data_IF_514354047794
#
_entry.id   IF_514354047794
#
_cell.length_a   1.000
_cell.length_b   1.000
_cell.length_c   1.000
_cell.angle_alpha   90.00
_cell.angle_beta   90.00
_cell.angle_gamma   90.00
#
_symmetry.space_group_name_H-M   'P 1'
#
loop_
_entity.id
_entity.type
_entity.pdbx_description
1 polymer ?
#
# COMPACT_ATOMS: atom_id res chain seq x y z
N UNK A 1 15.09 -7.30 -2.99
CA UNK A 1 15.08 -6.64 -2.06
C UNK A 1 15.60 -4.90 -1.58
N UNK A 2 16.56 -4.84 -3.21
CA UNK A 2 17.38 -3.77 -3.32
C UNK A 2 16.32 -2.33 -3.46
N UNK A 3 15.06 -2.69 -3.97
CA UNK A 3 14.22 -1.19 -3.92
C UNK A 3 13.75 -0.80 -2.60
N UNK A 4 13.03 -1.63 -1.59
CA UNK A 4 12.68 -1.11 -0.27
C UNK A 4 14.31 -0.59 0.24
N UNK A 5 15.45 -1.05 0.48
CA UNK A 5 16.24 -0.13 0.79
C UNK A 5 16.43 0.55 0.17
N UNK A 6 16.90 1.12 -1.28
CA UNK A 6 16.94 2.08 -1.58
C UNK A 6 16.00 3.19 -1.30
N UNK A 7 14.67 3.08 -1.36
CA UNK A 7 13.87 3.93 -0.58
C UNK A 7 13.66 4.24 1.03
N UNK A 8 14.32 3.52 1.34
CA UNK A 8 14.56 3.98 3.09
C UNK A 8 15.71 5.08 3.02
N UNK A 9 16.77 4.42 2.44
CA UNK A 9 18.25 5.35 2.33
C UNK A 9 17.98 6.51 1.85
N UNK A 10 16.83 6.76 0.66
CA UNK A 10 16.96 7.87 0.09
C UNK A 10 15.93 8.69 1.08
N UNK A 11 15.27 8.08 1.44
CA UNK A 11 14.11 8.97 2.62
C UNK A 11 14.48 9.30 3.71
N UNK A 12 15.21 8.79 4.84
CA UNK A 12 16.63 9.30 5.51
C UNK A 12 17.50 9.94 5.23
N UNK A 13 17.93 9.99 4.01
CA UNK A 13 19.08 11.03 3.79
C UNK A 13 18.35 12.24 3.52
N UNK A 14 16.87 12.27 2.89
CA UNK A 14 16.25 13.57 2.58
C UNK A 14 16.06 14.14 4.14
N UNK A 15 15.34 13.27 5.10
CA UNK A 15 14.99 13.75 6.20
C UNK A 15 15.30 12.49 7.64
N UNK A 16 16.23 12.21 8.38
CA UNK A 16 16.57 11.82 8.99
C UNK A 16 15.64 11.79 10.23
N UNK A 17 14.85 12.49 10.61
CA UNK A 17 13.68 12.32 11.30
C UNK A 17 12.21 11.55 10.35
N UNK A 18 12.14 11.28 9.30
CA UNK A 18 11.10 10.16 8.50
C UNK A 18 10.95 9.11 9.63
N UNK A 19 9.47 9.08 9.76
CA UNK A 19 9.00 7.88 10.71
C UNK A 19 8.33 7.23 9.28
N UNK A 20 8.97 5.82 9.67
CA UNK A 20 8.68 4.37 9.22
C UNK A 20 8.00 3.14 9.64
N UNK A 21 7.23 2.67 8.84
CA UNK A 21 5.86 2.04 9.04
C UNK A 21 6.25 0.70 8.36
N UNK A 22 6.11 -0.29 8.94
CA UNK A 22 5.70 -1.66 8.52
C UNK A 22 4.40 -2.27 8.41
N UNK A 23 3.66 -2.52 7.39
CA UNK A 23 1.99 -3.12 7.40
C UNK A 23 2.47 -3.95 6.66
N UNK A 24 1.92 -5.64 7.33
CA UNK A 24 1.99 -6.36 6.02
C UNK A 24 0.75 -6.83 5.70
N UNK A 25 0.41 -7.29 4.43
CA UNK A 25 -1.81 -7.93 4.30
C UNK A 25 -1.36 -9.38 3.66
N UNK A 26 -2.47 -10.27 3.63
CA UNK A 26 -2.37 -11.28 3.03
C UNK A 26 -3.74 -11.31 1.90
N UNK A 27 -4.79 -12.53 1.92
CA UNK A 27 -6.10 -12.63 1.99
C UNK A 27 -6.92 -12.74 2.72
N UNK A 28 -8.18 -12.52 2.61
CA UNK A 28 -9.24 -12.90 3.76
C UNK A 28 -9.26 -14.47 3.45
N UNK A 29 -9.38 -14.46 4.89
CA UNK A 29 -8.96 -15.99 5.24
C UNK A 29 -10.14 -16.98 4.67
N UNK A 30 -10.28 -17.71 3.53
CA UNK A 30 -11.38 -17.98 3.14
C UNK A 30 -10.58 -19.28 2.31
N UNK A 31 -11.51 -20.21 2.53
CA UNK A 31 -11.29 -21.53 1.34
C UNK A 31 -11.06 -21.54 0.13
N UNK A 32 -11.65 -20.36 -0.41
CA UNK A 32 -11.65 -19.64 -2.29
C UNK A 32 -10.18 -19.39 -2.38
N UNK A 33 -9.59 -18.38 -0.82
CA UNK A 33 -8.47 -17.74 -1.26
C UNK A 33 -7.23 -18.68 -1.12
N UNK A 34 -7.59 -19.92 -0.60
CA UNK A 34 -6.67 -21.36 -0.24
C UNK A 34 -6.08 -21.27 0.91
N UNK A 35 -6.44 -20.30 1.96
CA UNK A 35 -5.62 -19.41 3.09
C UNK A 35 -6.83 -19.79 4.72
N UNK A 36 -7.34 -20.57 4.52
CA UNK A 36 -8.36 -20.46 5.63
C UNK A 36 -8.20 -20.82 7.56
N UNK A 37 -6.85 -21.01 7.49
CA UNK A 37 -5.56 -21.23 8.55
C UNK A 37 -4.84 -19.96 8.93
N UNK A 38 -4.97 -18.91 7.67
CA UNK A 38 -4.16 -17.14 8.21
C UNK A 38 -4.97 -16.78 9.29
N UNK A 39 -4.39 -16.38 10.72
CA UNK A 39 -5.08 -15.29 11.11
C UNK A 39 -5.30 -13.65 10.74
N UNK A 40 -5.00 -12.91 9.91
CA UNK A 40 -4.76 -11.93 9.32
C UNK A 40 -4.84 -11.93 7.67
N UNK A 41 -5.66 -10.45 7.40
CA UNK A 41 -5.26 -10.01 6.14
C UNK A 41 -4.63 -8.79 5.82
N UNK A 42 -4.78 -8.07 7.10
CA UNK A 42 -4.04 -6.85 7.31
C UNK A 42 -3.51 -7.21 8.91
N UNK A 43 -2.00 -6.71 9.00
CA UNK A 43 -1.15 -6.19 10.15
C UNK A 43 -0.18 -5.36 10.31
N UNK A 44 -0.41 -4.07 11.61
CA UNK A 44 0.46 -3.46 11.85
C UNK A 44 1.40 -4.34 12.44
N UNK A 45 2.65 -4.20 11.60
CA UNK A 45 3.70 -4.85 12.60
C UNK A 45 4.89 -3.73 13.34
N UNK A 46 5.17 -2.79 12.54
CA UNK A 46 6.03 -2.01 13.38
C UNK A 46 6.05 -0.37 13.15
N UNK A 47 6.37 0.74 13.76
CA UNK A 47 7.02 1.72 13.89
C UNK A 47 7.66 1.72 14.17
N UNK A 48 9.33 2.94 13.38
CA UNK A 48 10.47 3.24 14.17
C UNK A 48 11.05 3.98 13.35
N UNK A 49 11.96 5.01 13.63
CA UNK A 49 12.68 6.00 12.64
C UNK A 49 14.64 5.01 12.76
N UNK A 50 14.56 3.57 13.46
CA UNK A 50 16.03 3.23 12.37
C UNK A 50 15.93 2.46 11.33
N UNK A 51 16.91 2.97 10.77
CA UNK A 51 17.02 1.83 9.33
C UNK A 51 16.95 0.22 9.58
N UNK A 52 17.79 0.20 10.18
CA UNK A 52 18.35 -1.51 10.31
C UNK A 52 17.11 -1.94 11.06
N UNK A 53 16.35 -1.72 11.73
CA UNK A 53 15.14 -2.29 12.09
C UNK A 53 13.95 -2.49 11.07
N UNK A 54 13.44 -1.35 10.26
CA UNK A 54 12.83 -1.51 9.37
C UNK A 54 13.02 -2.42 8.34
N UNK A 55 13.98 -2.46 8.06
CA UNK A 55 14.53 -3.29 6.69
C UNK A 55 15.23 -4.82 7.58
N UNK A 56 15.65 -4.80 8.81
CA UNK A 56 15.34 -6.33 8.98
C UNK A 56 14.09 -6.75 9.50
N UNK A 57 13.12 -5.57 9.45
CA UNK A 57 11.79 -6.51 9.78
C UNK A 57 10.81 -6.56 8.34
N UNK A 58 11.31 -6.01 7.25
CA UNK A 58 11.11 -6.56 5.93
C UNK A 58 11.17 -7.59 5.37
N UNK A 59 12.89 -7.92 5.63
CA UNK A 59 13.36 -9.19 5.57
C UNK A 59 13.06 -10.48 5.96
N UNK A 60 12.48 -10.25 7.13
CA UNK A 60 11.84 -11.50 7.73
C UNK A 60 10.16 -11.33 8.01
N UNK A 61 9.79 -11.03 6.62
CA UNK A 61 7.63 -11.09 6.15
C UNK A 61 8.28 -12.20 6.12
N UNK A 62 7.09 -13.10 6.87
CA UNK A 62 6.96 -14.26 5.95
C UNK A 62 5.73 -14.15 4.47
N UNK A 63 6.15 -14.77 3.37
CA UNK A 63 6.22 -14.20 1.96
C UNK A 63 5.25 -15.44 2.30
N UNK A 64 4.72 -16.78 3.26
CA UNK A 64 4.20 -17.82 2.84
C UNK A 64 3.11 -17.30 3.40
N UNK A 65 2.30 -16.70 3.90
CA UNK A 65 1.04 -15.85 3.96
C UNK A 65 0.14 -15.08 2.83
N UNK A 66 -1.08 -15.52 2.44
CA UNK A 66 -1.45 -14.97 1.11
C UNK A 66 -2.21 -15.78 0.84
N UNK A 67 -3.40 -15.14 -0.43
CA UNK A 67 -4.16 -15.72 -0.90
C UNK A 67 -3.08 -16.75 -2.12
N UNK A 68 -4.07 -17.48 -2.98
CA UNK A 68 -3.38 -17.87 -4.04
C UNK A 68 -4.33 -17.77 -5.12
N UNK A 69 -5.37 -17.63 -4.87
CA UNK A 69 -5.87 -16.66 -5.93
C UNK A 69 -5.76 -15.47 -6.93
N UNK A 70 -6.27 -14.66 -8.04
CA UNK A 70 -5.80 -13.97 -9.04
C UNK A 70 -5.75 -12.28 -7.99
N UNK A 71 -6.24 -12.63 -7.36
CA UNK A 71 -6.58 -11.03 -6.50
C UNK A 71 -6.20 -11.01 -5.43
N UNK A 72 -5.51 -10.34 -4.61
CA UNK A 72 -5.07 -10.10 -3.02
C UNK A 72 -5.52 -8.43 -2.29
N UNK A 73 -5.99 -8.91 -1.16
CA UNK A 73 -6.54 -7.43 -0.25
C UNK A 73 -5.37 -6.59 0.20
N UNK A 74 -4.99 -6.35 -1.73
CA UNK A 74 -3.44 -5.06 -1.36
C UNK A 74 -4.74 -3.77 -1.38
N UNK A 75 -5.85 -3.63 -1.98
CA UNK A 75 -6.83 -2.19 -1.67
C UNK A 75 -7.13 -2.37 -0.14
N UNK A 76 -7.82 -3.52 1.04
CA UNK A 76 -7.73 -3.38 2.01
C UNK A 76 -6.96 -2.48 2.95
N UNK A 77 -5.15 -3.74 2.46
CA UNK A 77 -4.26 -2.85 2.74
C UNK A 77 -4.09 -1.39 2.94
N UNK A 78 -4.57 -0.79 1.85
CA UNK A 78 -4.32 0.63 1.13
C UNK A 78 -5.15 1.58 2.23
N UNK A 79 -6.36 0.95 2.59
CA UNK A 79 -6.82 1.64 3.31
C UNK A 79 -6.67 1.77 4.82
N UNK A 80 -6.57 0.16 5.20
CA UNK A 80 -5.87 0.02 6.58
C UNK A 80 -4.94 0.80 7.03
N UNK A 81 -3.69 1.05 5.76
CA UNK A 81 -2.75 1.69 6.54
C UNK A 81 -2.95 3.16 6.13
N UNK A 82 -3.53 3.71 5.97
CA UNK A 82 -4.52 5.37 5.51
C UNK A 82 -4.28 5.39 6.69
N UNK A 83 -5.69 4.57 7.77
CA UNK A 83 -6.58 4.87 8.45
C UNK A 83 -5.94 4.62 9.65
N UNK A 84 -4.59 3.58 9.88
CA UNK A 84 -4.37 2.80 11.45
C UNK A 84 -3.83 3.94 12.20
N UNK A 85 -4.54 3.72 13.49
CA UNK A 85 -4.66 4.81 14.36
C UNK A 85 -3.18 4.42 15.23
N UNK A 86 -2.50 3.53 15.32
CA UNK A 86 -1.14 3.07 15.43
C UNK A 86 0.20 3.74 14.87
N UNK A 87 0.02 4.05 13.54
CA UNK A 87 1.09 5.05 12.81
C UNK A 87 0.88 6.22 13.08
N UNK A 88 -0.47 7.18 13.39
CA UNK A 88 -0.57 8.51 13.49
C UNK A 88 -0.18 9.56 12.61
N UNK A 89 -0.36 9.09 11.55
CA UNK A 89 -0.84 10.26 10.40
C UNK A 89 -0.75 10.99 10.86
N UNK A 90 0.17 12.10 10.32
CA UNK A 90 -0.08 13.89 11.05
C UNK A 90 -1.56 14.22 10.19
N UNK A 91 -1.86 15.47 10.64
CA UNK A 91 -3.48 15.49 9.97
C UNK A 91 -2.70 16.23 8.48
N UNK A 92 -3.48 16.60 7.30
CA UNK A 92 -3.73 17.13 6.46
C UNK A 92 -2.72 18.66 6.04
N UNK A 93 -3.39 19.30 7.25
CA UNK A 93 -2.70 20.60 7.71
C UNK A 93 -1.56 20.58 8.18
N UNK A 94 -1.26 19.55 8.54
CA UNK A 94 0.68 19.46 8.82
C UNK A 94 1.38 19.72 7.71
N UNK A 95 1.65 21.29 7.54
CA UNK A 95 2.49 22.49 6.82
C UNK A 95 4.16 21.12 6.72
N UNK A 96 4.39 20.97 5.43
CA UNK A 96 5.85 19.77 5.04
C UNK A 96 6.19 18.77 5.49
N UNK A 97 4.61 18.05 5.82
CA UNK A 97 4.71 16.32 5.92
C UNK A 97 4.41 16.00 4.46
N UNK A 98 5.48 14.97 3.73
CA UNK A 98 4.98 14.18 2.88
C UNK A 98 4.66 12.74 3.37
N UNK A 99 3.76 12.30 2.79
CA UNK A 99 3.03 11.05 3.20
C UNK A 99 3.27 10.00 1.95
N UNK A 100 3.80 9.07 2.67
CA UNK A 100 4.22 8.27 1.08
C UNK A 100 4.04 6.64 1.94
N UNK A 101 3.04 6.03 1.02
CA UNK A 101 2.54 4.63 1.11
C UNK A 101 3.44 3.95 0.04
N UNK A 102 4.10 3.10 -0.10
CA UNK A 102 5.06 2.07 -0.10
C UNK A 102 4.30 0.91 -0.36
N UNK A 103 3.63 0.02 -1.53
CA UNK A 103 3.01 -1.03 -1.93
C UNK A 103 3.67 -1.96 -2.44
N UNK A 104 3.99 -3.16 -1.84
CA UNK A 104 4.67 -4.60 -2.46
C UNK A 104 3.36 -5.51 -2.52
N UNK A 105 3.29 -6.07 -3.86
CA UNK A 105 2.27 -6.86 -3.90
C UNK A 105 2.63 -7.74 -5.74
N UNK A 106 2.37 -8.75 -6.05
CA UNK A 106 2.51 -9.56 -6.85
C UNK A 106 1.12 -10.09 -7.57
N UNK A 107 0.04 -9.11 -6.93
CA UNK A 107 -1.26 -9.55 -7.60
C UNK A 107 -1.63 -8.30 -7.59
N UNK A 108 -2.93 -8.18 -8.54
CA UNK A 108 -4.12 -7.22 -8.44
C UNK A 108 -4.89 -7.02 -7.39
N UNK A 109 -5.66 -5.84 -6.85
CA UNK A 109 -6.25 -6.00 -5.47
C UNK A 109 -7.94 -6.70 -6.02
N UNK A 110 -8.38 -7.06 -4.50
CA UNK A 110 -9.91 -7.18 -4.77
C UNK A 110 -10.48 -5.90 -4.38
N UNK A 111 -12.10 -5.52 -4.98
CA UNK A 111 -12.53 -4.11 -4.69
C UNK A 111 -14.45 -5.06 -5.22
N UNK A 112 -14.80 -4.56 -3.93
CA UNK A 112 -16.42 -4.62 -4.17
C UNK A 112 -17.03 -3.53 -5.81
N UNK A 113 -16.41 -3.23 -6.58
CA UNK A 113 -16.72 -2.25 -7.09
C UNK A 113 -16.73 -3.22 -8.27
N UNK A 114 -15.70 -4.44 -8.33
CA UNK A 114 -15.78 -5.74 -9.15
C UNK A 114 -15.91 -6.82 -8.97
N UNK A 115 -17.25 -7.35 -8.59
CA UNK A 115 -17.07 -9.24 -8.17
C UNK A 115 -16.69 -9.90 -8.95
N UNK A 116 -15.78 -10.84 -9.38
CA UNK A 116 -15.21 -11.89 -9.77
C UNK A 116 -16.46 -12.65 -9.70
N UNK A 117 -16.57 -13.27 -10.70
CA UNK A 117 -17.19 -15.00 -11.13
C UNK A 117 -16.70 -15.60 -10.22
N UNK A 118 -15.06 -15.71 -9.31
CA UNK A 118 -14.74 -16.18 -8.32
C UNK A 118 -14.04 -15.84 -7.17
N UNK A 119 -15.51 -15.10 -7.03
CA UNK A 119 -15.50 -14.17 -5.72
C UNK A 119 -15.75 -15.55 -4.62
N UNK A 120 -14.52 -15.11 -3.57
CA UNK A 120 -15.01 -15.94 -2.22
C UNK A 120 -16.11 -15.20 -1.52
N UNK A 121 -16.43 -15.58 -0.31
CA UNK A 121 -17.23 -15.83 0.54
C UNK A 121 -17.31 -13.98 1.21
N UNK A 122 -16.12 -13.56 1.23
CA UNK A 122 -15.36 -12.15 1.46
C UNK A 122 -16.66 -11.04 1.50
N UNK A 123 -16.91 -11.16 -0.31
CA UNK A 123 -17.68 -10.41 -1.20
C UNK A 123 -19.15 -10.38 -0.35
N UNK A 124 -19.40 -11.07 0.58
CA UNK A 124 -20.65 -11.39 1.31
C UNK A 124 -20.66 -10.44 2.80
N UNK A 125 -19.54 -9.80 2.89
CA UNK A 125 -19.40 -9.65 4.41
C UNK A 125 -19.74 -8.14 4.75
N UNK A 126 -20.20 -7.92 5.83
CA UNK A 126 -20.43 -6.23 5.79
C UNK A 126 -19.23 -5.28 5.30
N UNK A 127 -20.16 -4.21 5.27
CA UNK A 127 -18.81 -2.85 4.90
C UNK A 127 -18.26 -3.10 6.16
N UNK A 128 -16.96 -2.07 5.68
CA UNK A 128 -15.91 -2.02 7.31
C UNK A 128 -16.52 -0.25 7.50
N UNK A 129 -15.87 -0.50 8.96
CA UNK A 129 -16.17 1.25 9.18
C UNK A 129 -15.57 2.23 8.26
N UNK A 130 -16.49 3.28 8.26
CA UNK A 130 -15.92 4.67 7.30
C UNK A 130 -15.32 5.21 8.02
N UNK A 131 -14.06 5.31 7.38
CA UNK A 131 -13.19 6.10 7.81
C UNK A 131 -12.45 5.87 9.03
N UNK A 132 -12.46 4.59 8.71
CA UNK A 132 -11.50 4.05 9.80
C UNK A 132 -11.21 2.47 9.12
N UNK A 133 -10.23 1.60 10.22
CA UNK A 133 -9.66 0.67 9.76
C UNK A 133 -10.47 -0.67 10.49
N UNK A 134 -10.44 -1.75 9.51
CA UNK A 134 -11.65 -2.98 9.77
C UNK A 134 -11.08 -4.49 10.32
N UNK A 135 -11.61 -4.97 10.08
CA UNK A 135 -10.54 -6.48 10.04
C UNK A 135 -11.08 -7.29 9.27
N UNK A 136 -10.66 -8.49 8.52
CA UNK A 136 -10.87 -9.61 7.78
C UNK A 136 -12.11 -10.14 8.00
N UNK A 137 -13.31 -9.78 8.84
CA UNK A 137 -14.68 -9.92 8.78
C UNK A 137 -15.49 -9.00 8.32
N UNK A 138 -14.70 -8.04 7.87
CA UNK A 138 -15.35 -6.65 6.04
C UNK A 138 -15.26 -6.85 5.06
N UNK A 139 -15.76 -6.79 3.96
CA UNK A 139 -16.06 -6.85 2.48
C UNK A 139 -14.75 -6.00 1.96
N UNK A 140 -14.29 -6.57 1.29
CA UNK A 140 -13.26 -5.71 0.10
C UNK A 140 -13.76 -3.97 -0.17
N UNK A 141 -12.61 -3.02 0.09
CA UNK A 141 -13.35 -1.81 0.09
C UNK A 141 -14.24 -1.62 -1.23
N UNK A 142 -14.47 -0.66 -1.99
CA UNK A 142 -14.54 0.05 -3.11
C UNK A 142 -13.25 0.90 -3.36
N UNK A 143 -13.12 0.36 -4.87
CA UNK A 143 -11.63 1.33 -5.03
C UNK A 143 -11.77 2.91 -5.02
N UNK A 144 -13.12 3.54 -5.19
CA UNK A 144 -13.32 4.76 -5.43
C UNK A 144 -13.04 5.21 -4.08
N UNK A 145 -13.43 4.57 -3.23
CA UNK A 145 -13.61 4.96 -1.89
C UNK A 145 -12.31 5.15 -0.86
N UNK A 146 -11.17 3.99 -1.25
CA UNK A 146 -9.88 4.12 -0.73
C UNK A 146 -8.95 5.36 -1.52
N UNK A 147 -9.41 5.04 -2.79
CA UNK A 147 -8.54 6.60 -3.97
C UNK A 147 -9.05 7.60 -3.53
N UNK A 148 -10.28 7.92 -2.97
CA UNK A 148 -10.79 8.92 -2.68
C UNK A 148 -9.68 9.46 -0.95
N UNK A 149 -10.22 8.67 -0.24
CA UNK A 149 -9.10 8.57 1.44
C UNK A 149 -7.69 8.89 0.90
N UNK A 150 -7.32 8.15 0.09
CA UNK A 150 -5.76 8.79 -0.19
C UNK A 150 -5.30 9.56 -0.62
N UNK A 151 -6.38 10.62 -1.65
CA UNK A 151 -5.97 11.67 -2.48
C UNK A 151 -6.74 12.80 -1.33
N UNK A 152 -7.45 12.76 -0.66
CA UNK A 152 -8.03 13.72 0.37
C UNK A 152 -6.71 13.83 2.03
N UNK A 153 -6.48 12.89 2.50
CA UNK A 153 -5.01 12.46 2.84
C UNK A 153 -3.98 12.58 2.52
N UNK A 154 -3.81 13.47 1.44
CA UNK A 154 -2.56 13.68 0.31
C UNK A 154 -1.56 13.18 0.63
N UNK A 155 -2.45 11.53 0.22
CA UNK A 155 -0.72 10.41 -0.16
C UNK A 155 0.00 10.14 -0.82
N UNK A 156 0.84 10.08 -0.73
CA UNK A 156 1.47 9.28 -2.65
C UNK A 156 1.76 8.56 -2.25
N UNK A 157 1.50 7.55 -3.69
CA UNK A 157 1.63 5.96 -3.10
C UNK A 157 2.74 5.39 -4.72
N UNK A 158 3.54 4.90 -4.37
CA UNK A 158 4.56 3.76 -4.41
C UNK A 158 4.61 2.62 -4.74
N UNK A 159 3.87 2.16 -5.70
CA UNK A 159 3.58 0.58 -5.81
C UNK A 159 5.10 0.22 -6.49
N UNK A 160 5.29 -0.95 -5.87
CA UNK A 160 6.36 -1.46 -6.34
C UNK A 160 5.41 -3.03 -6.82
N UNK A 161 4.58 -3.17 -7.94
CA UNK A 161 4.58 -4.59 -8.28
C UNK A 161 5.45 -5.31 -8.87
N UNK A 162 5.11 -6.81 -8.66
CA UNK A 162 6.04 -7.65 -9.41
C UNK A 162 4.82 -8.71 -10.60
N UNK A 163 5.68 -8.96 -11.73
CA UNK A 163 4.73 -9.24 -12.38
C UNK A 163 4.09 -8.42 -13.90
N UNK A 164 4.38 -8.93 -14.53
CA UNK A 164 4.70 -8.12 -16.01
C UNK A 164 2.44 -7.87 -16.00
N UNK A 165 1.86 -8.70 -15.83
CA UNK A 165 0.35 -8.55 -16.12
C UNK A 165 0.12 -7.75 -15.13
N UNK A 166 0.06 -7.65 -13.96
CA UNK A 166 -0.56 -6.85 -12.69
C UNK A 166 0.17 -5.31 -12.60
N UNK A 167 0.99 -5.59 -13.44
CA UNK A 167 1.55 -3.86 -13.49
C UNK A 167 0.86 -3.33 -14.49
N UNK A 168 0.42 -3.92 -15.75
CA UNK A 168 -0.85 -3.34 -16.52
C UNK A 168 -1.95 -2.64 -15.67
N UNK A 169 -2.56 -3.68 -15.08
CA UNK A 169 -3.82 -3.28 -14.50
C UNK A 169 -3.27 -2.46 -13.33
N UNK A 170 -2.77 -2.49 -12.34
CA UNK A 170 -2.15 -1.16 -11.41
C UNK A 170 -1.87 0.45 -12.17
N UNK A 171 -1.79 -0.09 -13.20
CA UNK A 171 -0.97 1.38 -13.95
C UNK A 171 -2.44 1.80 -14.80
N UNK A 172 -2.99 0.96 -15.56
CA UNK A 172 -4.27 1.45 -16.02
C UNK A 172 -5.26 2.62 -14.98
N UNK A 173 -5.28 1.18 -14.40
CA UNK A 173 -6.30 2.30 -13.04
C UNK A 173 -5.86 3.52 -12.37
N UNK A 174 -4.57 3.11 -12.00
CA UNK A 174 -4.05 4.59 -11.14
C UNK A 174 -3.65 5.95 -12.14
N UNK A 175 -3.53 5.23 -13.54
CA UNK A 175 -3.11 6.50 -14.60
C UNK A 175 -4.66 7.32 -14.92
N UNK A 176 -5.59 6.39 -15.19
CA UNK A 176 -6.95 6.67 -15.29
C UNK A 176 -8.11 7.44 -14.34
N UNK A 177 -7.08 7.39 -12.73
CA UNK A 177 -8.00 7.61 -11.92
C UNK A 177 -7.59 9.43 -11.80
N UNK A 178 -8.59 10.48 -12.02
CA UNK A 178 -8.09 11.73 -11.95
C UNK A 178 -7.44 12.33 -10.03
N UNK A 179 -8.05 11.62 -9.24
CA UNK A 179 -7.60 11.86 -8.01
C UNK A 179 -6.57 11.51 -7.67
N UNK A 180 -5.60 10.51 -8.19
CA UNK A 180 -4.32 9.69 -7.49
C UNK A 180 -3.45 10.09 -9.21
N UNK A 181 -3.73 10.51 -10.08
CA UNK A 181 -2.97 9.96 -11.32
C UNK A 181 -1.92 10.40 -11.38
N UNK A 182 -1.39 12.32 -10.50
CA UNK A 182 -0.45 13.30 -10.48
C UNK A 182 0.51 12.57 -8.85
N UNK A 183 -0.22 11.89 -7.87
CA UNK A 183 0.51 11.11 -6.79
C UNK A 183 1.07 9.53 -6.52
N UNK A 184 1.04 9.48 -7.67
CA UNK A 184 1.63 8.04 -7.81
C UNK A 184 2.99 8.35 -8.92
N UNK A 185 3.84 6.90 -8.13
CA UNK A 185 4.69 6.53 -9.07
C UNK A 185 5.05 5.30 -8.95
N UNK A 186 4.97 4.38 -10.44
CA UNK A 186 5.04 3.15 -10.07
C UNK A 186 6.30 2.53 -10.91
N UNK A 187 7.27 1.79 -9.92
CA UNK A 187 8.51 1.40 -11.00
C UNK A 187 8.38 0.20 -11.93
N UNK A 188 9.03 -0.09 -12.38
CA UNK A 188 8.64 -1.21 -13.71
C UNK A 188 9.98 -2.02 -13.29
N UNK A 189 9.21 -3.53 -13.54
CA UNK A 189 10.67 -4.65 -13.29
C UNK A 189 10.83 -5.10 -14.49
N UNK A 190 12.43 -5.67 -14.88
CA UNK A 190 13.16 -5.32 -13.69
C UNK A 190 14.03 -3.99 -13.87
N UNK A 191 14.20 -3.17 -12.52
CA UNK A 191 14.68 -2.06 -12.30
C UNK A 191 16.51 -2.25 -12.54
N UNK A 192 16.95 -1.58 -13.69
CA UNK A 192 18.51 -1.80 -13.44
C UNK A 192 19.31 -0.14 -12.69
N UNK A 193 18.44 0.94 -12.92
CA UNK A 193 18.55 1.92 -12.44
C UNK A 193 17.44 2.86 -12.22
N UNK A 194 17.54 3.66 -10.46
CA UNK A 194 16.49 4.47 -9.42
C UNK A 194 16.51 5.20 -9.60
N UNK A 195 17.17 5.99 -10.61
CA UNK A 195 17.19 7.75 -11.21
C UNK A 195 15.67 8.16 -11.38
N UNK A 196 14.58 7.62 -12.12
CA UNK A 196 13.32 7.63 -12.45
C UNK A 196 12.86 7.81 -10.85
N UNK A 197 12.93 6.80 -9.77
CA UNK A 197 12.60 6.76 -8.74
C UNK A 197 12.72 7.88 -7.22
N UNK A 198 14.44 8.42 -7.76
CA UNK A 198 14.54 9.13 -7.37
C UNK A 198 14.41 10.72 -7.78
N UNK A 199 14.24 11.03 -8.51
CA UNK A 199 13.42 11.95 -8.98
C UNK A 199 11.87 12.35 -8.72
N UNK A 200 11.11 10.99 -8.78
CA UNK A 200 10.00 11.11 -8.08
C UNK A 200 9.42 11.47 -6.97
N UNK A 201 10.42 10.79 -5.74
CA UNK A 201 10.50 11.64 -4.78
C UNK A 201 11.11 12.67 -3.70
N UNK A 202 12.44 13.56 -4.92
CA UNK A 202 12.59 14.77 -4.77
C UNK A 202 11.57 15.96 -5.40
N UNK A 203 10.64 15.15 -6.42
CA UNK A 203 9.36 16.37 -6.80
C UNK A 203 8.12 15.96 -5.38
N UNK A 204 8.30 15.19 -4.93
CA UNK A 204 7.30 15.10 -3.77
C UNK A 204 7.91 16.02 -2.68
N UNK A 205 9.01 15.78 -2.45
CA UNK A 205 9.74 16.24 -0.93
C UNK A 205 9.89 18.05 -1.66
N UNK A 206 9.85 18.62 -3.05
CA UNK A 206 10.09 19.88 -3.32
C UNK A 206 8.43 20.52 -3.33
N UNK A 207 7.57 19.70 -3.48
CA UNK A 207 6.15 20.02 -3.19
C UNK A 207 5.98 20.40 -1.91
N UNK A 208 6.25 20.06 -0.91
CA UNK A 208 6.04 19.63 0.48
C UNK A 208 6.42 20.91 0.84
N UNK A 209 7.71 21.72 0.30
CA UNK A 209 8.40 22.60 1.09
C UNK A 209 7.73 23.78 -0.15
N UNK A 210 6.97 24.10 -1.07
CA UNK A 210 6.44 25.48 -1.97
C UNK A 210 5.25 25.61 -0.56
N UNK A 211 4.25 25.16 0.11
CA UNK A 211 3.59 25.52 0.30
C UNK A 211 3.46 25.70 2.35
#
# INVERSE_FOLDING_TARGET
>A
MPKIAFIVDKLLKEDPTAKLHLTTFGDYPTVENHNVNTSYCYRSELTTSNKETILSAVRNVDSTYGGKDELESSLTALLYTATEPKIKWSSNDAKRVVKIIAIASDAFWKSYSEIPSSAGPEYGYPEGPTGGYGNCSHRPPYAKDVLTILANENFNLLPVIYGSYNTGLWNDTLKNNRLINDKYYMESEPTYNFGSLNTAINRWADKGCKT
#
